data_IF_213223074212
#
_entry.id   IF_213223074212
#
_cell.length_a   1.000
_cell.length_b   1.000
_cell.length_c   1.000
_cell.angle_alpha   90.00
_cell.angle_beta   90.00
_cell.angle_gamma   90.00
#
_symmetry.space_group_name_H-M   'P 1'
#
loop_
_entity.id
_entity.type
_entity.pdbx_description
1 polymer ?
#
# COMPACT_ATOMS: atom_id res chain seq x y z
N UNK A 1 0.06 -1.16 -19.43
CA UNK A 1 0.22 -2.24 -18.03
C UNK A 1 1.22 -3.25 -18.17
N UNK A 2 1.94 -3.20 -17.29
CA UNK A 2 3.47 -3.93 -17.40
C UNK A 2 2.90 -5.19 -16.50
N UNK A 3 2.92 -6.69 -17.20
CA UNK A 3 3.28 -7.83 -16.35
C UNK A 3 4.47 -8.22 -16.19
N UNK A 4 4.86 -8.74 -14.91
CA UNK A 4 6.06 -8.70 -14.47
C UNK A 4 5.76 -10.64 -14.15
N UNK A 5 7.15 -11.43 -14.86
CA UNK A 5 7.45 -12.47 -14.34
C UNK A 5 6.82 -13.17 -13.21
N UNK A 6 7.47 -12.82 -12.19
CA UNK A 6 7.32 -13.38 -10.85
C UNK A 6 7.04 -12.23 -9.88
N UNK A 7 6.05 -12.74 -8.63
CA UNK A 7 5.68 -11.49 -7.41
C UNK A 7 7.18 -11.23 -6.83
N UNK A 8 7.50 -10.46 -5.88
CA UNK A 8 7.86 -9.95 -5.17
C UNK A 8 8.88 -9.27 -5.04
N UNK A 9 10.40 -8.69 -4.27
CA UNK A 9 10.98 -7.58 -3.89
C UNK A 9 11.79 -7.08 -5.37
N UNK A 10 12.15 -8.34 -6.15
CA UNK A 10 12.94 -8.01 -7.39
C UNK A 10 12.42 -7.13 -8.57
N UNK A 11 10.97 -6.89 -8.27
CA UNK A 11 10.15 -5.54 -8.98
C UNK A 11 10.22 -4.44 -8.73
N UNK A 12 10.67 -3.93 -7.87
CA UNK A 12 10.68 -2.84 -6.67
C UNK A 12 10.98 -1.82 -7.51
N UNK A 13 12.28 -2.01 -8.10
CA UNK A 13 12.96 -0.52 -8.47
C UNK A 13 11.87 0.12 -10.44
N UNK A 14 11.67 -1.77 -10.95
CA UNK A 14 10.78 -0.95 -11.77
C UNK A 14 9.08 -0.43 -11.52
N UNK A 15 8.96 -0.97 -10.81
CA UNK A 15 7.37 -0.47 -10.32
C UNK A 15 7.42 0.82 -9.70
N UNK A 16 8.54 1.21 -8.79
CA UNK A 16 8.83 2.81 -7.99
C UNK A 16 8.81 3.64 -9.54
N UNK A 17 9.68 3.35 -10.41
CA UNK A 17 10.07 4.07 -11.48
C UNK A 17 8.34 4.34 -12.44
N UNK A 18 7.77 3.46 -12.76
CA UNK A 18 6.70 3.22 -13.51
C UNK A 18 5.94 4.09 -12.82
N UNK A 19 5.45 4.14 -10.67
CA UNK A 19 4.33 5.03 -10.42
C UNK A 19 5.04 6.41 -10.53
N UNK A 20 6.14 6.61 -10.89
CA UNK A 20 6.96 8.07 -10.23
C UNK A 20 6.83 8.77 -11.67
N UNK A 21 6.95 7.82 -12.75
CA UNK A 21 7.11 8.55 -14.13
C UNK A 21 5.36 8.63 -14.20
N UNK A 22 4.53 7.79 -14.06
CA UNK A 22 3.18 8.20 -14.39
C UNK A 22 2.53 9.46 -13.55
N UNK A 23 2.78 9.27 -12.13
CA UNK A 23 2.51 10.54 -11.41
C UNK A 23 2.62 11.98 -12.01
N UNK A 24 4.23 12.19 -12.72
CA UNK A 24 4.40 13.61 -13.42
C UNK A 24 3.49 13.74 -14.41
N UNK A 25 3.46 12.58 -15.14
CA UNK A 25 3.21 12.87 -16.87
C UNK A 25 1.81 13.34 -16.75
N UNK A 26 1.00 12.47 -15.78
CA UNK A 26 -0.62 12.80 -15.63
C UNK A 26 -1.23 13.82 -14.32
N UNK A 27 0.30 14.67 -13.83
CA UNK A 27 -0.33 15.50 -12.88
C UNK A 27 -1.01 14.88 -11.57
N UNK A 28 -0.86 13.59 -11.23
CA UNK A 28 -1.54 12.56 -10.17
C UNK A 28 -0.32 13.32 -8.78
N UNK A 29 -0.64 13.78 -7.98
CA UNK A 29 0.43 14.58 -6.84
C UNK A 29 0.43 13.28 -5.87
N UNK A 30 -0.46 12.42 -5.60
CA UNK A 30 -0.57 11.90 -3.93
C UNK A 30 -0.05 10.49 -4.59
N UNK A 31 1.42 9.58 -4.15
CA UNK A 31 1.28 8.28 -3.99
C UNK A 31 1.29 7.90 -2.54
N UNK A 32 0.88 6.97 -2.50
CA UNK A 32 0.98 6.07 -1.10
C UNK A 32 1.37 4.55 -1.41
N UNK A 33 2.73 4.24 -0.37
CA UNK A 33 3.28 3.43 -0.70
C UNK A 33 3.20 2.59 0.59
N UNK A 34 3.19 1.23 0.41
CA UNK A 34 3.04 -0.22 1.33
C UNK A 34 5.08 -0.41 1.60
N UNK A 35 4.58 0.02 3.00
CA UNK A 35 6.80 -0.11 3.55
C UNK A 35 7.14 -0.38 4.90
N UNK A 36 6.77 -1.63 5.45
CA UNK A 36 7.00 -2.21 7.07
C UNK A 36 8.38 -2.19 7.47
N UNK A 37 9.56 -1.69 6.76
CA UNK A 37 10.91 -1.31 7.43
C UNK A 37 11.01 0.00 6.74
N UNK A 38 10.91 0.81 5.91
CA UNK A 38 10.88 1.65 4.83
C UNK A 38 11.94 1.33 3.67
N UNK A 39 12.25 0.06 3.03
CA UNK A 39 12.85 -0.47 2.08
C UNK A 39 11.99 0.59 1.10
N UNK A 40 11.03 -0.22 0.63
CA UNK A 40 10.12 0.57 -0.67
C UNK A 40 10.22 2.08 -0.52
N UNK A 41 9.93 2.64 0.74
CA UNK A 41 9.99 4.18 0.28
C UNK A 41 11.08 4.83 0.32
N UNK A 42 11.99 4.46 1.00
CA UNK A 42 12.54 4.74 0.25
C UNK A 42 13.46 5.14 -1.20
N UNK A 43 12.88 4.98 -1.84
CA UNK A 43 13.24 4.91 -3.26
C UNK A 43 12.22 5.98 -4.07
N UNK A 44 11.53 6.75 -2.59
CA UNK A 44 10.76 7.74 -3.23
C UNK A 44 11.33 9.16 -2.88
N UNK A 45 12.23 8.80 -2.38
CA UNK A 45 13.20 9.95 -1.53
C UNK A 45 13.46 10.92 -2.98
N UNK A 46 13.59 10.83 -3.81
CA UNK A 46 14.20 11.71 -4.84
C UNK A 46 12.80 11.88 -5.71
N UNK A 47 11.85 11.82 -5.11
CA UNK A 47 10.33 12.84 -5.66
C UNK A 47 9.61 13.83 -4.47
N UNK A 48 10.45 15.19 -4.06
CA UNK A 48 10.14 15.63 -3.20
C UNK A 48 9.26 16.69 -3.46
N UNK A 49 8.97 16.66 -4.80
CA UNK A 49 7.70 17.38 -5.65
C UNK A 49 6.54 16.71 -5.58
N UNK A 50 6.24 15.16 -4.99
CA UNK A 50 5.36 14.64 -5.06
C UNK A 50 4.57 14.56 -3.42
N UNK A 51 3.46 14.37 -2.95
CA UNK A 51 2.91 14.05 -1.86
C UNK A 51 2.94 11.92 -1.28
N UNK A 52 4.33 11.94 -0.96
CA UNK A 52 4.53 10.90 -0.99
C UNK A 52 4.28 10.15 0.54
N UNK A 53 3.12 8.84 0.91
CA UNK A 53 2.65 8.70 2.03
C UNK A 53 2.95 7.20 2.36
N UNK A 54 3.93 6.70 3.28
CA UNK A 54 4.40 5.65 3.63
C UNK A 54 3.50 5.07 4.57
N UNK A 55 2.76 3.81 4.05
CA UNK A 55 2.19 3.12 5.05
C UNK A 55 2.86 1.88 5.95
N UNK A 56 3.45 1.87 6.94
CA UNK A 56 3.97 1.14 7.71
C UNK A 56 2.92 0.00 8.25
N UNK A 57 3.56 -1.52 8.62
CA UNK A 57 2.65 -2.13 9.21
C UNK A 57 2.89 -1.63 10.85
N UNK A 58 1.01 -2.10 11.36
CA UNK A 58 0.64 -1.63 12.34
C UNK A 58 1.69 -1.97 13.60
N UNK A 59 1.37 -1.88 14.90
CA UNK A 59 2.73 -2.25 16.14
C UNK A 59 2.09 -3.66 16.44
N UNK A 60 3.22 -4.21 17.11
CA UNK A 60 2.20 -5.82 17.71
C UNK A 60 1.77 -6.20 16.16
N UNK A 61 2.32 -6.27 14.60
CA UNK A 61 2.09 -7.35 13.95
C UNK A 61 2.98 -8.64 14.18
N UNK A 62 4.36 -8.44 14.31
CA UNK A 62 5.38 -9.40 14.48
C UNK A 62 5.31 -10.19 15.88
N UNK A 63 5.51 -9.30 16.79
CA UNK A 63 5.62 -9.09 18.21
C UNK A 63 5.43 -7.67 18.76
N UNK A 64 4.70 -8.07 20.16
CA UNK A 64 3.47 -7.29 20.84
C UNK A 64 4.85 -6.35 21.36
N UNK A 65 3.95 -4.74 21.34
CA UNK A 65 5.13 -3.88 21.64
C UNK A 65 6.43 -3.54 20.46
N UNK A 66 6.35 -4.23 19.77
CA UNK A 66 7.14 -3.71 18.19
C UNK A 66 6.96 -2.95 16.95
N UNK A 67 7.74 -2.65 16.18
CA UNK A 67 7.29 -2.16 15.16
C UNK A 67 9.17 -2.28 14.18
N UNK A 68 8.52 -2.71 13.09
CA UNK A 68 10.00 -2.98 12.38
C UNK A 68 10.26 -2.04 11.46
N UNK A 69 9.85 -0.58 11.17
CA UNK A 69 10.48 0.18 11.08
C UNK A 69 11.54 1.06 12.38
N UNK A 70 13.03 0.98 12.17
CA UNK A 70 13.53 1.35 12.94
C UNK A 70 13.32 3.58 13.54
N UNK A 71 13.22 3.93 14.80
CA UNK A 71 13.10 4.83 14.94
C UNK A 71 14.07 5.96 13.78
N UNK A 72 15.39 5.81 13.51
CA UNK A 72 16.41 6.47 12.68
C UNK A 72 15.80 6.42 11.16
N UNK A 73 15.19 5.18 10.23
CA UNK A 73 14.65 5.28 9.38
C UNK A 73 13.30 6.10 9.32
N UNK A 74 12.59 6.25 10.30
CA UNK A 74 11.50 7.06 10.44
C UNK A 74 11.80 8.50 10.69
N UNK A 75 12.83 8.76 10.80
CA UNK A 75 13.62 10.18 10.95
C UNK A 75 13.78 10.94 9.71
N UNK A 76 14.85 9.68 9.32
CA UNK A 76 14.98 10.04 7.97
C UNK A 76 14.27 10.38 6.90
N UNK A 77 13.08 9.00 6.48
CA UNK A 77 12.28 9.25 5.79
C UNK A 77 11.35 10.61 6.08
N UNK A 78 11.05 11.00 7.15
CA UNK A 78 10.17 12.13 7.85
C UNK A 78 11.01 13.23 6.97
N UNK A 79 11.92 13.35 7.20
CA UNK A 79 12.98 14.27 6.83
C UNK A 79 13.18 14.83 5.51
N UNK A 80 13.12 13.51 4.30
CA UNK A 80 12.97 13.70 3.13
C UNK A 80 11.44 14.37 2.63
N UNK A 81 10.69 14.60 3.36
CA UNK A 81 9.85 15.34 3.47
C UNK A 81 8.34 14.13 3.35
N UNK A 82 8.68 12.15 3.48
CA UNK A 82 7.63 11.42 3.39
C UNK A 82 6.77 11.25 4.42
N UNK A 83 5.67 11.20 4.33
CA UNK A 83 4.31 11.26 5.32
C UNK A 83 4.59 9.79 5.99
N UNK A 84 4.68 9.27 6.91
CA UNK A 84 4.45 8.26 7.79
C UNK A 84 3.29 7.80 8.12
N UNK A 85 2.93 6.72 7.43
CA UNK A 85 0.79 6.62 8.56
C UNK A 85 1.02 4.83 9.25
N UNK A 86 0.63 4.73 10.24
CA UNK A 86 0.25 4.04 11.32
C UNK A 86 -0.86 3.41 11.13
N UNK A 87 -1.55 2.18 11.05
CA UNK A 87 -2.73 2.28 11.42
C UNK A 87 -3.25 0.59 11.52
N UNK A 88 -4.36 0.30 12.11
CA UNK A 88 -5.01 -1.11 11.74
C UNK A 88 -5.05 -1.18 10.53
N UNK A 89 -4.54 -2.63 9.95
CA UNK A 89 -5.02 -3.36 8.66
C UNK A 89 -6.24 -2.95 8.24
N UNK A 90 -6.65 -2.52 7.55
CA UNK A 90 -8.02 -1.97 7.28
C UNK A 90 -8.92 -3.24 6.97
N UNK A 91 -8.42 -3.89 6.19
CA UNK A 91 -8.61 -5.33 4.90
C UNK A 91 -8.61 -6.50 5.90
N UNK A 92 -8.92 -6.40 7.22
CA UNK A 92 -8.45 -7.58 8.35
C UNK A 92 -9.37 -7.17 9.96
N UNK A 93 -8.30 -5.96 10.21
CA UNK A 93 -9.03 -5.26 11.56
C UNK A 93 -9.17 -6.67 12.73
N UNK A 94 -10.08 -6.10 13.35
CA UNK A 94 -10.63 -7.25 14.55
C UNK A 94 -11.22 -8.77 14.08
N UNK A 95 -11.46 -8.71 12.53
CA UNK A 95 -12.18 -9.76 12.45
C UNK A 95 -11.01 -10.68 12.20
N UNK A 96 -9.76 -10.07 12.22
CA UNK A 96 -8.50 -10.85 12.21
C UNK A 96 -8.59 -11.97 13.28
N UNK A 97 -8.49 -11.44 14.70
CA UNK A 97 -8.52 -12.11 15.75
C UNK A 97 -9.80 -13.15 15.71
N UNK A 98 -10.70 -12.69 15.32
CA UNK A 98 -12.41 -13.97 15.08
C UNK A 98 -11.81 -15.24 14.39
N UNK A 99 -10.87 -14.91 12.81
CA UNK A 99 -10.70 -15.75 12.26
C UNK A 99 -9.73 -16.79 12.61
N UNK A 100 -8.29 -16.02 13.39
CA UNK A 100 -7.37 -16.79 14.05
C UNK A 100 -8.09 -17.64 15.24
N UNK A 101 -9.09 -17.25 16.05
CA UNK A 101 -9.20 -17.88 17.31
C UNK A 101 -10.39 -19.15 16.81
N UNK A 102 -11.42 -18.46 16.04
CA UNK A 102 -12.29 -19.29 15.81
C UNK A 102 -12.97 -19.80 14.18
N UNK A 103 -11.62 -19.44 13.70
CA UNK A 103 -11.45 -20.35 12.40
C UNK A 103 -12.56 -20.47 11.24
N UNK A 104 -13.43 -19.11 11.40
CA UNK A 104 -14.24 -18.77 10.40
C UNK A 104 -13.87 -17.51 9.24
N UNK A 105 -14.94 -17.72 8.39
CA UNK A 105 -15.17 -16.50 7.09
C UNK A 105 -15.75 -15.23 7.43
N UNK A 106 -15.11 -14.01 7.72
CA UNK A 106 -15.32 -13.03 7.67
C UNK A 106 -15.98 -11.88 6.47
N UNK A 107 -16.53 -10.84 6.50
CA UNK A 107 -16.97 -10.23 5.27
C UNK A 107 -15.65 -9.04 5.17
N UNK A 108 -14.81 -8.80 6.40
CA UNK A 108 -14.06 -7.94 5.54
C UNK A 108 -12.69 -8.84 4.87
N UNK A 109 -12.53 -9.76 5.35
CA UNK A 109 -11.49 -10.94 5.13
C UNK A 109 -11.92 -11.27 3.72
N UNK A 110 -13.07 -11.83 3.32
CA UNK A 110 -13.66 -12.29 2.13
C UNK A 110 -13.23 -10.98 1.27
N UNK A 111 -13.36 -9.89 1.15
CA UNK A 111 -13.18 -8.46 0.36
C UNK A 111 -11.35 -8.74 0.40
N UNK A 112 -10.87 -8.83 1.28
CA UNK A 112 -9.46 -9.18 0.71
C UNK A 112 -8.91 -10.28 0.31
N UNK A 113 -9.70 -11.44 0.50
CA UNK A 113 -9.21 -12.48 -0.39
C UNK A 113 -9.80 -12.63 -1.87
N UNK A 114 -10.91 -11.43 -2.20
CA UNK A 114 -11.54 -11.40 -3.21
C UNK A 114 -10.23 -10.28 -4.21
N UNK A 115 -9.82 -9.42 -3.59
CA UNK A 115 -8.51 -8.60 -4.09
C UNK A 115 -7.54 -9.01 -4.47
N UNK A 116 -7.31 -10.43 -3.33
CA UNK A 116 -6.02 -10.90 -3.70
C UNK A 116 -6.12 -11.91 -5.03
N UNK A 117 -7.05 -12.30 -5.41
CA UNK A 117 -7.46 -12.81 -6.77
C UNK A 117 -6.61 -12.30 -7.97
N UNK A 118 -6.46 -10.71 -7.90
CA UNK A 118 -5.29 -10.33 -8.78
C UNK A 118 -3.76 -9.72 -8.19
N UNK A 119 -3.61 -11.04 -7.25
CA UNK A 119 -2.45 -10.76 -6.43
C UNK A 119 -2.83 -9.91 -5.28
N UNK A 120 -1.51 -9.72 -3.94
CA UNK A 120 -1.26 -9.80 -3.23
C UNK A 120 -0.99 -8.24 -3.15
N UNK A 121 -0.23 -7.26 -4.22
CA UNK A 121 -0.29 -6.57 -4.09
C UNK A 121 -1.50 -5.69 -4.63
N UNK A 122 -1.97 -5.79 -4.98
CA UNK A 122 -3.66 -5.22 -5.18
C UNK A 122 -4.27 -4.86 -4.31
N UNK A 123 -4.68 -6.34 -3.30
CA UNK A 123 -5.01 -5.85 -2.27
C UNK A 123 -4.38 -5.34 -1.35
N UNK A 124 -3.00 -4.75 -0.89
CA UNK A 124 -2.33 -4.07 -0.35
C UNK A 124 -2.05 -2.60 -0.95
N UNK A 125 -2.34 -2.33 -2.12
CA UNK A 125 -2.94 -0.63 -2.61
C UNK A 125 -4.22 -0.54 -2.17
N UNK A 126 -5.06 -0.78 -2.46
CA UNK A 126 -6.42 -0.90 -2.09
C UNK A 126 -6.34 -0.25 -0.39
N UNK A 127 -5.91 -1.36 0.47
CA UNK A 127 -5.54 -1.35 1.94
C UNK A 127 -5.53 -0.01 2.38
N UNK A 128 -3.48 -0.16 1.97
CA UNK A 128 -2.53 0.97 2.29
C UNK A 128 -3.49 2.75 2.29
N UNK A 129 -4.22 2.63 0.65
CA UNK A 129 -4.73 4.21 0.35
C UNK A 129 -5.98 4.49 1.31
N UNK A 130 -7.04 3.36 1.69
CA UNK A 130 -7.83 3.75 2.59
C UNK A 130 -7.30 4.29 3.83
N UNK A 131 -6.33 3.57 4.53
CA UNK A 131 -5.72 3.89 5.79
C UNK A 131 -4.80 5.14 5.50
N UNK A 132 -4.38 5.52 4.57
CA UNK A 132 -3.92 7.03 4.00
C UNK A 132 -5.01 8.40 4.09
N UNK A 133 -6.49 7.82 3.23
CA UNK A 133 -7.51 8.34 3.37
C UNK A 133 -7.93 8.89 5.16
N UNK A 134 -7.81 7.72 5.51
CA UNK A 134 -8.51 7.85 6.96
C UNK A 134 -7.36 8.54 8.28
N UNK A 135 -6.42 8.67 7.97
CA UNK A 135 -5.32 9.86 8.53
C UNK A 135 -5.14 11.28 7.79
N UNK A 136 -6.09 11.38 6.64
CA UNK A 136 -5.78 12.46 6.23
C UNK A 136 -4.89 12.89 5.36
N UNK A 137 -3.91 11.82 5.24
CA UNK A 137 -2.77 11.74 4.95
C UNK A 137 -2.76 12.22 3.00
N UNK A 138 -3.95 11.75 2.65
CA UNK A 138 -4.36 12.06 1.40
C UNK A 138 -5.63 12.78 0.90
N UNK A 139 -5.91 13.28 0.21
CA UNK A 139 -7.86 13.65 -0.03
C UNK A 139 -8.49 12.23 -0.63
N UNK A 140 -9.47 12.47 -0.08
CA UNK A 140 -10.12 11.25 -0.31
C UNK A 140 -10.89 11.52 -1.77
N UNK A 141 -11.21 10.58 -2.70
CA UNK A 141 -12.04 10.72 -4.04
C UNK A 141 -11.40 11.37 -4.97
N UNK A 142 -9.63 11.57 -4.44
CA UNK A 142 -9.14 12.00 -5.88
C UNK A 142 -8.01 10.88 -6.35
N UNK A 143 -7.58 11.03 -7.70
CA UNK A 143 -6.77 10.41 -8.12
C UNK A 143 -5.55 10.24 -7.19
N UNK A 144 -4.88 9.27 -6.98
CA UNK A 144 -3.90 8.54 -6.44
C UNK A 144 -3.00 7.46 -6.67
N UNK A 145 -1.86 7.55 -6.99
CA UNK A 145 -1.03 5.88 -7.16
C UNK A 145 -0.57 5.22 -5.80
N UNK A 146 -1.49 3.49 -5.96
CA UNK A 146 -0.95 3.14 -4.74
C UNK A 146 0.34 2.27 -4.85
N UNK A 147 1.07 1.96 -4.31
CA UNK A 147 2.65 1.14 -4.75
C UNK A 147 2.59 0.22 -3.47
N UNK A 148 2.89 -1.10 -4.11
CA UNK A 148 2.64 -2.41 -3.18
C UNK A 148 3.04 -3.63 -3.55
N UNK A 149 3.49 -4.73 -2.74
CA UNK A 149 3.88 -6.17 -3.29
C UNK A 149 3.35 -7.01 -2.60
N UNK A 150 3.94 -8.56 -3.00
CA UNK A 150 3.94 -9.53 -2.26
C UNK A 150 5.22 -9.91 -1.61
N UNK A 151 4.86 -10.30 -0.48
CA UNK A 151 5.98 -10.82 0.56
C UNK A 151 6.64 -9.59 1.45
N UNK A 152 8.16 -8.86 0.46
CA UNK A 152 8.80 -8.11 -0.02
C UNK A 152 8.77 -6.94 -0.82
N UNK A 153 9.19 -5.49 -0.40
CA UNK A 153 9.30 -4.81 -1.92
C UNK A 153 7.85 -4.71 -2.19
N UNK A 154 8.01 -4.02 -4.02
CA UNK A 154 6.68 -3.91 -4.32
C UNK A 154 6.68 -4.63 -5.59
N UNK A 155 5.54 -4.98 -6.18
CA UNK A 155 5.41 -5.55 -7.63
C UNK A 155 4.16 -5.35 -8.17
N UNK A 156 3.36 -4.32 -7.49
CA UNK A 156 2.59 -3.73 -7.81
C UNK A 156 2.19 -2.24 -7.55
N UNK A 157 1.71 -1.80 -8.95
CA UNK A 157 1.07 -0.10 -8.80
C UNK A 157 -0.51 -0.24 -9.47
N UNK A 158 -1.27 0.86 -8.82
CA UNK A 158 -2.91 1.20 -9.46
C UNK A 158 -2.64 2.83 -9.43
N UNK A 159 -3.52 3.21 -10.55
CA UNK A 159 -4.44 4.66 -9.82
C UNK A 159 -5.76 3.80 -9.86
N UNK A 160 -6.13 4.63 -8.35
CA UNK A 160 -7.10 4.55 -7.62
C UNK A 160 -7.81 5.72 -7.39
N UNK A 161 -8.98 6.18 -7.14
CA UNK A 161 -9.58 7.14 -6.34
C UNK A 161 -9.88 6.41 -4.80
N UNK A 162 -9.19 6.44 -3.66
CA UNK A 162 -9.42 6.23 -2.29
C UNK A 162 -10.62 6.55 -1.80
N UNK A 163 -11.46 6.30 -1.16
CA UNK A 163 -11.94 6.99 0.15
C UNK A 163 -11.92 6.37 1.40
N UNK A 164 -12.62 7.00 2.80
CA UNK A 164 -12.30 6.86 4.15
C UNK A 164 -13.12 5.25 4.13
N UNK A 165 -12.56 4.03 4.92
CA UNK A 165 -12.69 2.78 5.14
C UNK A 165 -14.05 3.04 5.35
N UNK A 166 -14.82 3.67 5.69
CA UNK A 166 -16.42 3.42 6.73
C UNK A 166 -17.31 3.29 5.44
N UNK A 167 -16.31 4.40 3.89
CA UNK A 167 -16.94 3.91 2.64
C UNK A 167 -16.62 3.19 1.64
N UNK A 168 -15.63 2.32 2.07
CA UNK A 168 -14.53 1.47 1.45
C UNK A 168 -14.75 1.22 -0.22
N UNK A 169 -16.10 0.85 -0.24
CA UNK A 169 -16.91 0.26 -1.59
C UNK A 169 -17.05 1.58 -2.52
N UNK A 170 -17.21 2.58 -2.01
CA UNK A 170 -17.32 4.15 -3.05
C UNK A 170 -15.53 3.97 -3.63
N UNK A 171 -14.29 3.43 -2.99
CA UNK A 171 -13.15 3.11 -3.68
C UNK A 171 -13.42 2.83 -4.94
N UNK A 172 -12.66 3.46 -5.94
CA UNK A 172 -12.43 2.76 -7.53
C UNK A 172 -11.30 2.65 -8.20
N UNK A 173 -10.83 1.54 -8.72
CA UNK A 173 -9.79 1.09 -9.41
C UNK A 173 -9.67 1.54 -10.01
N UNK A 174 -9.10 2.98 -10.94
CA UNK A 174 -8.83 3.71 -11.76
C UNK A 174 -8.36 2.42 -13.15
N UNK A 175 -6.98 2.49 -12.77
CA UNK A 175 -6.04 1.46 -13.66
C UNK A 175 -4.80 0.43 -12.94
N UNK A 176 -4.35 -0.08 -13.49
CA UNK A 176 -3.30 -1.17 -13.28
C UNK A 176 -2.36 -0.77 -14.09
N UNK A 177 -1.14 -0.19 -13.63
CA UNK A 177 -0.23 0.09 -14.14
C UNK A 177 0.69 -1.05 -13.80
N UNK A 178 1.39 -1.80 -13.14
CA UNK A 178 1.63 -3.32 -12.95
C UNK A 178 1.05 -3.99 -12.15
N UNK A 179 1.64 -5.68 -12.13
CA UNK A 179 1.79 -6.43 -11.36
C UNK A 179 2.26 -7.68 -12.10
N UNK A 180 2.36 -8.84 -11.07
CA UNK A 180 3.05 -9.87 -11.52
C UNK A 180 1.67 -10.76 -12.19
N UNK A 181 2.58 -11.53 -13.32
CA UNK A 181 1.56 -12.93 -13.66
C UNK A 181 1.17 -13.50 -12.66
N UNK A 182 -0.03 -14.22 -12.57
CA UNK A 182 -0.23 -15.21 -11.86
C UNK A 182 -0.11 -16.84 -12.14
N UNK A 183 0.53 -17.27 -13.13
CA UNK A 183 0.47 -18.58 -13.89
C UNK A 183 0.97 -19.58 -13.00
N UNK A 184 1.16 -19.58 -11.83
CA UNK A 184 1.88 -20.31 -11.15
C UNK A 184 1.44 -20.71 -9.90
#
# INVERSE_FOLDING_TARGET
MTIFEKPGKQNTGATVKLALNTARERGIRSIVVASYTGYTADYFKTAPDLNIVAVRGTYGFGEMNTIRMSGEKYEELSACGIKIVTAAHVLSGVERAMSTLFKGVYPVEVIAHTLRMFGQGTKVCIECAAMACDCGAIPAGEPTIAVAGTGAGADTAIILKPVNTHRIFDTRICEMLCKPALLT
#
